data_IF_851406892659
#
_entry.id   IF_851406892659
#
_cell.length_a   1.000
_cell.length_b   1.000
_cell.length_c   1.000
_cell.angle_alpha   90.00
_cell.angle_beta   90.00
_cell.angle_gamma   90.00
#
_symmetry.space_group_name_H-M   'P 1'
#
loop_
_entity.id
_entity.type
_entity.pdbx_description
1 polymer ?
#
# COMPACT_ATOMS: atom_id res chain seq x y z
N UNK A 1 58.20 54.88 -5.59
CA UNK A 1 57.09 53.99 -6.24
C UNK A 1 56.94 52.72 -5.41
N UNK A 2 56.22 52.47 -4.53
CA UNK A 2 55.59 50.85 -3.87
C UNK A 2 54.74 50.13 -4.43
N UNK A 3 54.79 49.61 -5.69
CA UNK A 3 53.24 49.12 -6.31
C UNK A 3 52.73 47.44 -4.81
N UNK A 4 51.82 47.59 -4.32
CA UNK A 4 51.18 46.82 -3.42
C UNK A 4 50.14 46.14 -4.37
N UNK A 5 50.61 44.67 -4.10
CA UNK A 5 49.60 43.59 -5.05
C UNK A 5 48.71 43.34 -4.02
N UNK A 6 47.65 43.41 -4.08
CA UNK A 6 46.15 43.03 -3.34
C UNK A 6 46.08 41.59 -3.94
N UNK A 7 46.33 40.62 -2.88
CA UNK A 7 45.92 38.79 -3.10
C UNK A 7 44.18 38.79 -3.22
N UNK A 8 43.55 38.63 -3.95
CA UNK A 8 41.60 38.43 -3.51
C UNK A 8 41.71 36.82 -3.79
N UNK A 9 41.64 36.27 -2.30
CA UNK A 9 41.37 35.19 -1.89
C UNK A 9 39.97 35.19 -2.12
N UNK A 10 39.30 34.24 -3.11
CA UNK A 10 38.24 33.61 -3.71
C UNK A 10 37.93 32.03 -2.90
N UNK A 11 36.95 32.66 -2.11
CA UNK A 11 36.32 31.39 -1.16
C UNK A 11 35.55 30.56 -1.86
N UNK A 12 35.64 29.14 -2.10
CA UNK A 12 34.88 28.23 -2.49
C UNK A 12 33.66 27.99 -1.74
N UNK A 13 32.68 28.25 -1.59
CA UNK A 13 32.03 27.89 -0.83
C UNK A 13 31.59 26.31 -1.11
N UNK A 14 31.93 25.70 -0.58
CA UNK A 14 31.66 23.81 -0.65
C UNK A 14 29.74 24.20 -0.16
N UNK A 15 29.01 23.93 -1.28
CA UNK A 15 27.53 23.72 -0.60
C UNK A 15 27.30 22.32 -0.63
N UNK A 16 27.63 21.54 0.57
CA UNK A 16 27.37 20.00 0.77
C UNK A 16 26.09 20.25 0.43
N UNK A 17 25.65 19.61 -0.60
CA UNK A 17 24.32 19.27 -0.49
C UNK A 17 23.86 17.73 0.22
N UNK A 18 23.16 18.41 1.19
CA UNK A 18 23.04 17.05 2.30
C UNK A 18 21.83 16.44 1.83
N UNK A 19 21.81 15.71 0.85
CA UNK A 19 20.95 14.16 0.27
C UNK A 19 20.18 13.80 1.74
N UNK A 20 18.79 13.88 1.50
CA UNK A 20 18.09 13.15 3.23
C UNK A 20 18.43 12.37 3.04
N UNK A 21 18.90 11.77 4.30
CA UNK A 21 19.01 10.32 4.65
C UNK A 21 17.64 9.67 4.33
N UNK A 22 17.65 8.38 3.95
CA UNK A 22 16.52 7.61 3.57
C UNK A 22 16.11 7.05 5.11
N UNK A 23 15.17 6.82 5.34
CA UNK A 23 14.79 6.21 6.32
C UNK A 23 13.34 5.72 6.54
N UNK A 24 12.83 4.83 7.14
CA UNK A 24 11.85 4.16 7.28
C UNK A 24 10.29 4.63 7.80
N UNK A 25 9.70 4.87 6.50
CA UNK A 25 8.33 5.83 6.24
C UNK A 25 7.58 4.74 7.30
N UNK A 26 7.26 3.63 7.26
CA UNK A 26 6.49 2.29 7.70
C UNK A 26 7.01 1.23 7.86
N UNK A 27 6.47 0.23 8.53
CA UNK A 27 7.13 -1.03 8.79
C UNK A 27 5.55 -1.87 9.38
N UNK A 28 5.89 -3.29 9.16
CA UNK A 28 4.51 -4.04 9.18
C UNK A 28 6.07 -5.26 9.75
N UNK A 29 5.86 -5.90 11.31
CA UNK A 29 6.79 -6.65 12.04
C UNK A 29 7.83 -5.90 11.96
N UNK A 30 8.89 -6.59 12.83
CA UNK A 30 10.30 -7.22 13.44
C UNK A 30 11.14 -7.48 12.83
N UNK A 31 12.05 -6.62 12.04
CA UNK A 31 13.35 -8.27 11.50
C UNK A 31 13.88 -8.93 13.21
N UNK A 32 13.39 -9.77 13.43
CA UNK A 32 13.84 -10.62 14.92
C UNK A 32 13.85 -11.94 14.62
N UNK A 33 13.91 -12.35 12.84
CA UNK A 33 13.67 -13.80 12.93
C UNK A 33 12.47 -14.61 13.56
N UNK A 34 11.13 -13.92 13.99
CA UNK A 34 10.16 -14.91 14.30
C UNK A 34 8.73 -13.81 13.91
N UNK A 35 7.83 -14.64 13.92
CA UNK A 35 6.43 -13.67 13.31
C UNK A 35 5.61 -13.77 14.75
N UNK A 36 5.89 -14.09 15.89
CA UNK A 36 5.43 -13.54 16.99
C UNK A 36 4.87 -12.47 17.21
N UNK A 37 4.82 -10.87 16.65
CA UNK A 37 4.44 -9.94 16.70
C UNK A 37 2.94 -9.87 15.55
N UNK A 38 2.84 -11.34 14.68
CA UNK A 38 1.54 -11.06 13.68
C UNK A 38 0.37 -12.24 14.13
N UNK A 39 -0.52 -11.65 13.22
CA UNK A 39 -1.94 -12.56 13.55
C UNK A 39 -1.55 -13.91 13.96
N UNK A 40 -2.62 -14.87 14.18
CA UNK A 40 -2.73 -16.60 13.62
C UNK A 40 -0.81 -17.04 13.90
N UNK A 41 0.27 -15.98 14.54
CA UNK A 41 1.21 -16.47 15.07
C UNK A 41 0.97 -17.63 16.56
N UNK A 42 1.80 -18.64 16.54
CA UNK A 42 1.84 -20.11 17.15
C UNK A 42 1.08 -21.66 16.33
N UNK A 43 1.16 -21.09 14.98
CA UNK A 43 0.51 -22.48 14.42
C UNK A 43 -1.19 -22.33 14.15
N UNK A 44 -1.85 -21.06 14.10
CA UNK A 44 -3.20 -21.42 14.20
C UNK A 44 -3.24 -20.77 12.86
N UNK A 45 -2.84 -21.45 11.74
CA UNK A 45 -3.09 -21.05 10.37
C UNK A 45 -4.75 -21.84 10.11
N UNK A 46 -4.68 -22.51 10.48
CA UNK A 46 -6.19 -22.96 10.04
C UNK A 46 -7.89 -22.40 10.63
N UNK A 47 -6.82 -21.27 11.19
CA UNK A 47 -7.97 -19.56 11.61
C UNK A 47 -7.95 -18.87 10.55
N UNK A 48 -7.43 -19.17 9.36
CA UNK A 48 -6.95 -18.56 8.96
C UNK A 48 -8.02 -17.56 7.80
N UNK A 49 -9.15 -18.47 7.61
CA UNK A 49 -10.68 -18.12 7.15
C UNK A 49 -11.63 -17.42 8.18
N UNK A 50 -11.34 -17.88 9.66
CA UNK A 50 -12.19 -17.22 10.62
C UNK A 50 -11.60 -16.02 11.05
N UNK A 51 -10.56 -15.61 10.70
CA UNK A 51 -10.15 -14.27 10.79
C UNK A 51 -10.29 -13.48 8.90
N UNK A 52 -11.38 -13.82 8.08
CA UNK A 52 -10.88 -13.26 6.99
C UNK A 52 -10.01 -13.06 6.08
N UNK A 53 -8.80 -13.29 6.64
CA UNK A 53 -7.71 -13.22 5.41
C UNK A 53 -7.80 -13.87 4.05
N UNK A 54 -8.85 -15.06 4.22
CA UNK A 54 -8.72 -15.60 2.93
C UNK A 54 -9.84 -15.53 1.99
N UNK A 55 -10.93 -14.86 2.57
CA UNK A 55 -12.03 -15.23 1.91
C UNK A 55 -12.57 -13.24 1.23
N UNK A 56 -12.68 -12.69 2.03
CA UNK A 56 -12.53 -10.95 1.81
C UNK A 56 -11.13 -10.39 1.79
N UNK A 57 -11.58 -9.07 0.38
CA UNK A 57 -10.45 -8.29 0.42
C UNK A 57 -10.32 -6.92 1.50
N UNK A 58 -9.27 -8.08 2.35
CA UNK A 58 -8.57 -7.21 3.40
C UNK A 58 -7.68 -6.61 3.13
N UNK A 59 -7.53 -5.22 4.12
CA UNK A 59 -6.40 -4.46 3.73
C UNK A 59 -5.66 -3.80 5.55
N UNK A 60 -4.59 -3.69 5.14
CA UNK A 60 -3.53 -3.10 6.49
C UNK A 60 -3.76 -1.83 6.31
N UNK A 61 -4.17 -0.84 6.90
CA UNK A 61 -3.93 0.24 6.68
C UNK A 61 -2.90 1.00 7.69
N UNK A 62 -1.84 0.90 7.25
CA UNK A 62 -0.85 1.94 7.44
C UNK A 62 -1.19 3.35 9.27
N UNK A 63 -0.75 3.43 10.19
CA UNK A 63 -1.54 4.15 10.91
C UNK A 63 -2.62 3.80 11.70
N UNK A 64 -3.36 2.44 11.37
CA UNK A 64 -5.17 2.43 11.93
C UNK A 64 -4.45 0.80 12.29
N UNK A 65 -4.27 0.05 11.45
CA UNK A 65 -4.43 -1.76 11.42
C UNK A 65 -3.01 -1.93 12.39
N UNK A 66 -3.50 -3.09 13.40
CA UNK A 66 -2.34 -3.26 14.19
C UNK A 66 -1.52 -5.07 13.52
N UNK A 67 -0.63 -5.11 13.47
CA UNK A 67 -0.08 -6.25 13.12
C UNK A 67 -0.75 -7.64 13.77
N UNK A 68 -0.71 -7.78 15.25
CA UNK A 68 -1.21 -9.12 15.88
C UNK A 68 -2.74 -8.94 15.17
N UNK A 69 -3.53 -8.12 15.28
CA UNK A 69 -4.53 -8.63 14.75
C UNK A 69 -4.89 -9.11 13.20
N UNK A 70 -4.39 -7.96 12.35
CA UNK A 70 -5.01 -7.97 10.62
C UNK A 70 -4.07 -8.52 10.09
N UNK A 71 -2.57 -8.58 10.44
CA UNK A 71 -1.53 -8.96 9.62
C UNK A 71 -1.07 -10.77 9.65
N UNK A 72 -1.76 -11.65 8.79
CA UNK A 72 -1.38 -13.03 9.09
C UNK A 72 0.60 -13.03 9.41
N UNK A 73 0.70 -14.20 10.20
CA UNK A 73 2.04 -14.33 9.86
C UNK A 73 2.47 -15.09 8.92
N UNK A 74 1.76 -15.80 7.73
CA UNK A 74 1.82 -16.55 7.37
C UNK A 74 1.04 -16.78 6.28
N UNK A 75 1.05 -16.28 4.88
CA UNK A 75 0.40 -15.96 3.93
C UNK A 75 0.16 -17.98 2.80
N UNK A 76 -1.05 -18.09 2.37
CA UNK A 76 -0.84 -19.44 1.75
C UNK A 76 -0.93 -19.39 0.15
N UNK A 77 -0.21 -20.49 -0.37
CA UNK A 77 -0.15 -20.35 -1.99
C UNK A 77 -1.68 -21.30 -2.50
N UNK A 78 -1.19 -21.22 -3.68
CA UNK A 78 -2.45 -21.73 -4.85
C UNK A 78 -2.60 -23.39 -4.54
N UNK A 79 -1.58 -23.70 -3.95
CA UNK A 79 -1.52 -25.33 -3.50
C UNK A 79 -2.15 -25.75 -2.33
N UNK A 80 -2.39 -25.00 -1.43
CA UNK A 80 -3.16 -25.19 0.17
C UNK A 80 -4.48 -25.16 -0.15
N UNK A 81 -4.90 -26.20 0.63
CA UNK A 81 -6.20 -26.21 0.63
C UNK A 81 -7.46 -25.07 1.76
N UNK A 82 -5.84 -24.36 2.45
CA UNK A 82 -7.04 -23.57 3.43
C UNK A 82 -6.65 -21.87 3.16
N UNK A 83 -7.18 -21.48 3.68
CA UNK A 83 -6.90 -19.63 3.68
C UNK A 83 -7.46 -19.15 2.24
N UNK A 84 -8.75 -19.61 2.32
CA UNK A 84 -9.62 -19.16 1.14
C UNK A 84 -9.01 -19.62 -0.77
N UNK A 85 -7.96 -20.25 -0.59
CA UNK A 85 -7.30 -20.48 -1.87
C UNK A 85 -8.10 -22.11 -2.56
N UNK A 86 -8.97 -22.47 -1.63
CA UNK A 86 -9.59 -23.84 -2.18
C UNK A 86 -10.76 -23.61 -3.17
N UNK A 87 -11.12 -24.48 -3.95
CA UNK A 87 -12.14 -24.69 -5.01
C UNK A 87 -13.53 -24.05 -4.06
N UNK A 88 -13.50 -24.33 -3.03
CA UNK A 88 -14.98 -24.19 -2.39
C UNK A 88 -14.73 -22.93 -1.90
N UNK A 89 -13.49 -21.86 -1.72
CA UNK A 89 -13.51 -21.05 -2.07
C UNK A 89 -13.40 -19.87 -3.26
N UNK A 90 -13.94 -20.74 -4.61
CA UNK A 90 -13.63 -19.87 -5.70
C UNK A 90 -12.52 -20.13 -6.65
N UNK A 91 -11.41 -20.98 -6.03
CA UNK A 91 -9.95 -20.67 -6.19
C UNK A 91 -9.23 -19.70 -6.59
N UNK A 92 -9.48 -18.95 -5.94
CA UNK A 92 -8.74 -17.28 -5.65
C UNK A 92 -7.45 -17.55 -4.56
N UNK A 93 -6.15 -16.76 -5.53
CA UNK A 93 -5.09 -16.84 -4.55
C UNK A 93 -5.37 -15.61 -3.37
N UNK A 94 -4.84 -16.25 -1.82
CA UNK A 94 -5.26 -15.18 -1.10
C UNK A 94 -3.80 -13.93 -1.43
N UNK A 95 -4.78 -12.79 -0.84
CA UNK A 95 -3.85 -11.47 -1.60
C UNK A 95 -4.05 -10.44 0.00
N UNK A 96 -2.67 -10.05 0.36
CA UNK A 96 -2.53 -9.39 1.34
C UNK A 96 -1.87 -7.78 0.91
N UNK A 97 -3.51 -6.80 1.26
CA UNK A 97 -3.13 -5.74 0.63
C UNK A 97 -2.88 -4.38 1.75
N UNK A 98 -1.53 -3.62 1.45
CA UNK A 98 -1.24 -2.73 2.48
C UNK A 98 -1.72 -1.03 1.52
N UNK A 99 -2.21 -0.64 2.42
CA UNK A 99 -2.97 0.84 2.14
C UNK A 99 -1.77 1.83 3.09
N UNK A 100 -1.89 2.99 2.00
CA UNK A 100 -1.11 4.08 3.08
C UNK A 100 -1.55 5.42 2.07
N UNK A 101 -1.43 6.47 2.99
CA UNK A 101 -1.59 7.97 2.68
C UNK A 101 -0.11 8.34 2.81
N UNK A 102 -0.11 9.16 1.37
CA UNK A 102 1.51 10.31 1.61
C UNK A 102 0.32 11.80 1.34
N UNK A 103 0.83 12.66 2.84
CA UNK A 103 0.76 13.61 2.94
C UNK A 103 1.41 14.64 1.78
N UNK A 104 2.37 14.78 2.09
CA UNK A 104 3.43 15.39 1.02
C UNK A 104 4.54 14.21 0.41
N UNK A 105 4.97 13.77 -1.05
CA UNK A 105 5.30 13.43 -1.68
C UNK A 105 6.59 14.76 -2.04
N UNK A 106 7.68 14.35 -1.61
CA UNK A 106 8.83 15.20 -2.54
C UNK A 106 9.19 15.24 -3.62
N UNK A 107 9.59 16.01 -4.30
CA UNK A 107 9.98 16.37 -6.16
C UNK A 107 10.98 14.70 -6.38
N UNK A 108 11.62 14.67 -5.19
CA UNK A 108 12.67 13.89 -5.64
C UNK A 108 12.94 12.62 -4.65
N UNK A 109 13.92 11.50 -4.23
CA UNK A 109 14.58 10.56 -3.53
C UNK A 109 14.05 9.02 -3.64
N UNK A 110 15.04 8.58 -3.53
CA UNK A 110 15.05 7.24 -3.52
C UNK A 110 14.24 5.75 -2.57
N UNK A 111 13.04 5.16 -2.80
CA UNK A 111 12.63 4.64 -2.21
C UNK A 111 12.82 3.08 -2.67
N UNK A 112 12.54 2.60 -1.42
CA UNK A 112 12.43 0.82 -1.22
C UNK A 112 11.21 0.01 -0.75
N UNK A 113 11.22 -0.89 -0.98
CA UNK A 113 10.01 -1.99 -0.41
C UNK A 113 11.08 -3.15 -0.14
N UNK A 114 10.99 -3.16 1.06
CA UNK A 114 11.57 -4.59 1.42
C UNK A 114 10.60 -5.64 2.24
N UNK A 115 10.85 -7.03 1.36
CA UNK A 115 9.77 -8.09 1.87
C UNK A 115 10.75 -9.13 3.08
N UNK A 116 10.90 -8.98 3.88
CA UNK A 116 11.88 -10.01 4.16
C UNK A 116 10.61 -11.35 4.85
N UNK A 117 11.25 -12.51 4.38
CA UNK A 117 10.61 -13.51 4.17
C UNK A 117 11.28 -14.91 5.19
N UNK A 118 11.01 -15.33 6.06
CA UNK A 118 11.57 -16.18 7.12
C UNK A 118 11.40 -17.34 6.81
N UNK A 119 10.32 -17.95 6.00
CA UNK A 119 10.38 -19.57 5.72
C UNK A 119 9.56 -19.75 4.27
N UNK A 120 9.20 -20.60 3.92
CA UNK A 120 8.58 -21.09 3.02
C UNK A 120 8.73 -22.35 2.93
N UNK A 121 7.52 -23.45 2.24
CA UNK A 121 7.35 -24.77 1.65
C UNK A 121 8.41 -25.32 1.21
N UNK A 122 9.37 -26.32 1.04
CA UNK A 122 10.35 -26.65 0.48
C UNK A 122 9.99 -27.40 0.08
N UNK A 123 9.10 -28.27 -0.33
CA UNK A 123 8.54 -29.48 -1.36
C UNK A 123 8.02 -28.56 -2.24
N UNK A 124 7.16 -27.89 -2.32
CA UNK A 124 6.20 -26.65 -3.63
C UNK A 124 6.54 -25.21 -3.63
N UNK A 125 7.69 -25.03 -4.17
CA UNK A 125 8.17 -23.64 -3.71
C UNK A 125 7.07 -22.61 -4.71
N UNK A 126 6.91 -21.25 -3.53
CA UNK A 126 5.91 -20.24 -4.15
C UNK A 126 6.60 -19.21 -5.09
N UNK A 127 5.66 -19.11 -6.47
CA UNK A 127 5.96 -17.63 -6.94
C UNK A 127 5.28 -16.61 -6.49
N UNK A 128 5.92 -15.81 -5.71
CA UNK A 128 5.44 -14.87 -4.86
C UNK A 128 5.20 -13.43 -5.68
N UNK A 129 4.31 -12.85 -6.04
CA UNK A 129 3.96 -11.38 -6.56
C UNK A 129 3.62 -10.30 -5.28
N UNK A 130 4.55 -8.93 -6.08
CA UNK A 130 4.44 -7.79 -4.95
C UNK A 130 3.51 -6.62 -6.22
N UNK A 131 2.89 -6.25 -5.88
CA UNK A 131 2.14 -5.05 -6.98
C UNK A 131 2.20 -3.61 -5.56
N UNK A 132 3.17 -2.79 -6.64
CA UNK A 132 2.72 -1.16 -5.57
C UNK A 132 2.27 -0.11 -6.91
N UNK A 133 1.22 0.08 -6.46
CA UNK A 133 0.91 1.58 -7.23
C UNK A 133 0.79 0.47 -9.03
N UNK A 134 -0.07 -0.69 -9.33
CA UNK A 134 -0.53 -1.29 -10.38
C UNK A 134 0.99 -1.89 -11.15
N UNK A 135 2.27 -1.39 -10.61
CA UNK A 135 3.56 -2.17 -11.08
C UNK A 135 3.77 -3.34 -10.46
N UNK A 136 4.07 -4.56 -11.39
CA UNK A 136 4.28 -5.42 -10.85
C UNK A 136 5.77 -6.28 -10.86
N UNK A 137 5.79 -7.16 -9.56
CA UNK A 137 6.83 -7.69 -9.63
C UNK A 137 6.66 -9.05 -9.40
N UNK A 138 7.89 -10.02 -9.64
CA UNK A 138 7.49 -11.78 -9.48
C UNK A 138 8.72 -12.24 -9.20
N UNK A 139 8.97 -13.22 -7.52
CA UNK A 139 9.82 -13.60 -7.33
C UNK A 139 9.54 -14.73 -7.34
N UNK A 140 10.73 -15.61 -7.40
CA UNK A 140 10.86 -17.25 -7.66
C UNK A 140 11.49 -17.51 -6.25
N UNK A 141 10.86 -17.99 -5.23
CA UNK A 141 11.28 -18.07 -3.87
C UNK A 141 11.87 -19.73 -3.67
N UNK A 142 13.77 -19.21 -3.16
CA UNK A 142 14.53 -20.39 -3.15
C UNK A 142 14.40 -21.15 -2.13
N UNK A 143 14.40 -22.67 -1.66
CA UNK A 143 14.28 -23.09 -0.33
C UNK A 143 14.59 -22.63 0.59
N UNK A 144 14.59 -21.62 1.66
CA UNK A 144 15.00 -21.08 2.98
C UNK A 144 15.48 -22.11 3.76
N UNK A 145 14.73 -22.82 4.03
CA UNK A 145 14.77 -24.09 5.34
C UNK A 145 14.40 -25.67 4.61
N UNK A 146 15.39 -26.81 4.79
CA UNK A 146 15.11 -27.80 3.82
C UNK A 146 13.98 -28.84 4.58
N UNK A 147 14.49 -28.57 5.69
CA UNK A 147 13.71 -29.37 7.05
C UNK A 147 12.57 -28.49 7.63
N UNK A 148 12.00 -27.69 7.02
CA UNK A 148 11.00 -27.07 7.60
C UNK A 148 9.34 -27.59 7.23
N UNK A 149 8.64 -27.15 8.21
CA UNK A 149 6.99 -27.36 8.13
C UNK A 149 5.92 -26.63 8.44
N UNK A 150 4.62 -26.52 7.74
CA UNK A 150 4.27 -25.14 8.48
C UNK A 150 4.08 -24.62 9.49
N UNK A 151 4.54 -26.24 10.30
CA UNK A 151 4.31 -25.50 12.15
C UNK A 151 5.94 -25.49 12.97
N UNK A 152 6.22 -25.16 11.60
CA UNK A 152 7.74 -25.28 12.69
C UNK A 152 8.46 -23.95 12.78
N UNK A 153 8.86 -23.78 13.50
CA UNK A 153 9.66 -22.70 14.23
C UNK A 153 10.95 -22.29 13.42
N UNK A 154 11.03 -21.24 12.50
CA UNK A 154 12.19 -21.46 11.39
C UNK A 154 13.92 -20.98 12.31
N UNK A 155 14.56 -21.83 12.06
CA UNK A 155 15.91 -21.32 12.83
C UNK A 155 16.22 -19.75 12.84
N UNK A 156 17.10 -19.39 13.52
CA UNK A 156 17.31 -17.68 14.27
C UNK A 156 18.15 -17.07 12.63
N UNK A 157 18.68 -18.11 11.45
CA UNK A 157 19.41 -17.57 10.71
C UNK A 157 18.71 -17.62 9.15
N UNK A 158 17.47 -18.44 9.37
CA UNK A 158 16.47 -18.40 8.32
C UNK A 158 16.05 -17.06 7.40
N UNK A 159 16.41 -16.55 6.73
CA UNK A 159 16.11 -15.18 6.04
C UNK A 159 16.03 -14.98 4.60
N UNK A 160 14.98 -14.86 3.90
CA UNK A 160 14.93 -14.17 2.70
C UNK A 160 14.51 -12.96 1.95
N UNK A 161 15.42 -11.84 1.89
CA UNK A 161 15.16 -10.50 1.68
C UNK A 161 14.70 -10.11 0.23
N UNK A 162 13.24 -9.93 -0.20
CA UNK A 162 13.20 -9.41 -1.41
C UNK A 162 13.16 -7.60 -1.24
N UNK A 163 14.23 -6.61 -2.01
CA UNK A 163 14.07 -5.52 -1.84
C UNK A 163 13.94 -4.81 -2.97
N UNK A 164 13.05 -4.22 -3.32
CA UNK A 164 12.62 -3.77 -4.20
C UNK A 164 13.13 -2.45 -4.64
N UNK A 165 13.78 -2.04 -5.49
CA UNK A 165 13.69 -0.35 -5.51
C UNK A 165 12.53 0.14 -6.31
N UNK A 166 11.90 1.46 -5.67
CA UNK A 166 10.77 1.80 -6.18
C UNK A 166 11.31 3.16 -6.56
N UNK A 167 10.72 3.39 -8.31
CA UNK A 167 10.61 4.74 -8.96
C UNK A 167 9.80 5.62 -8.33
N UNK A 168 10.26 6.91 -8.08
CA UNK A 168 9.78 8.19 -7.40
C UNK A 168 8.40 8.19 -8.05
N UNK A 169 7.90 8.37 -9.34
CA UNK A 169 6.69 8.21 -9.97
C UNK A 169 5.68 7.27 -10.26
N UNK A 170 6.15 6.50 -8.78
CA UNK A 170 5.21 5.51 -8.72
C UNK A 170 4.81 5.81 -7.60
N UNK A 171 5.14 6.20 -6.94
CA UNK A 171 4.47 6.76 -5.81
C UNK A 171 3.73 7.99 -5.77
N UNK A 172 2.20 8.00 -4.59
CA UNK A 172 1.42 8.65 -5.37
C UNK A 172 1.16 10.03 -3.78
N UNK A 173 0.88 11.18 -3.83
CA UNK A 173 0.47 12.00 -2.77
C UNK A 173 -0.98 11.53 -2.95
N UNK A 174 -1.33 11.25 -1.41
CA UNK A 174 -2.35 10.38 -1.32
C UNK A 174 -2.54 9.09 -1.66
N UNK A 175 -3.80 7.88 -1.67
CA UNK A 175 -3.38 6.64 -1.30
C UNK A 175 -2.22 6.15 -2.58
N UNK A 176 -1.95 5.47 -1.76
CA UNK A 176 -1.05 4.35 -2.41
C UNK A 176 -1.22 2.76 -1.57
N UNK A 177 -0.95 1.57 -2.59
CA UNK A 177 -1.60 0.48 -2.78
C UNK A 177 0.11 -0.52 -2.93
N UNK A 178 -0.10 -1.53 -1.95
CA UNK A 178 0.83 -2.77 -2.06
C UNK A 178 0.29 -4.06 -2.19
N UNK A 179 0.43 -4.77 -3.09
CA UNK A 179 -0.74 -6.05 -2.96
C UNK A 179 0.18 -6.91 -3.11
N UNK A 180 0.65 -8.03 -1.74
CA UNK A 180 1.42 -9.41 -2.15
C UNK A 180 0.04 -10.77 -2.20
N UNK A 181 0.91 -11.68 -2.98
CA UNK A 181 0.16 -12.51 -3.83
C UNK A 181 1.22 -13.77 -4.12
N UNK A 182 0.53 -14.83 -3.47
CA UNK A 182 1.68 -15.85 -4.01
C UNK A 182 1.02 -17.09 -4.88
N UNK A 183 1.53 -16.54 -6.45
CA UNK A 183 0.39 -17.10 -7.56
C UNK A 183 0.79 -18.32 -7.38
N UNK A 184 2.08 -19.10 -7.26
CA UNK A 184 1.71 -20.34 -7.52
C UNK A 184 2.68 -21.00 -6.28
N UNK A 185 2.28 -22.86 -6.27
CA UNK A 185 3.21 -23.44 -5.08
C UNK A 185 2.59 -23.06 -3.53
N UNK A 186 2.67 -23.19 -2.98
CA UNK A 186 2.52 -23.49 -1.30
C UNK A 186 2.90 -22.20 -0.76
N UNK A 187 2.46 -22.32 0.65
CA UNK A 187 2.88 -20.97 1.81
C UNK A 187 4.26 -20.44 2.14
N UNK A 188 4.10 -18.80 2.24
CA UNK A 188 5.30 -18.57 2.92
C UNK A 188 5.08 -18.27 4.60
N UNK A 189 5.69 -17.27 5.28
CA UNK A 189 6.01 -16.98 6.12
C UNK A 189 6.51 -15.70 6.61
N UNK A 190 6.44 -14.28 6.78
CA UNK A 190 6.70 -13.14 6.99
C UNK A 190 7.66 -12.75 8.25
N UNK A 191 8.57 -12.14 8.60
CA UNK A 191 8.91 -11.46 9.49
C UNK A 191 9.50 -9.84 9.23
N UNK A 192 9.45 -9.28 8.44
CA UNK A 192 8.90 -7.36 8.36
C UNK A 192 9.03 -7.53 7.02
N UNK A 193 7.47 -6.56 6.44
CA UNK A 193 7.89 -5.64 5.54
C UNK A 193 7.69 -4.00 5.54
N UNK A 194 8.72 -3.27 5.57
CA UNK A 194 9.31 -2.43 5.51
C UNK A 194 9.19 -1.24 3.99
N UNK A 195 8.54 -0.07 4.12
CA UNK A 195 9.05 1.10 3.22
C UNK A 195 9.90 1.89 3.77
N UNK A 196 11.14 2.17 2.71
CA UNK A 196 12.14 3.04 2.84
C UNK A 196 12.11 4.30 1.78
N UNK A 197 11.71 5.39 2.45
CA UNK A 197 11.61 6.80 1.79
C UNK A 197 12.42 7.96 1.93
N UNK A 198 12.34 9.60 1.39
CA UNK A 198 12.72 10.20 1.73
C UNK A 198 12.71 10.80 2.95
N UNK A 199 13.46 11.40 4.24
CA UNK A 199 13.38 11.55 5.11
C UNK A 199 12.37 12.50 5.31
N UNK A 200 12.05 13.32 4.72
CA UNK A 200 10.68 14.50 4.89
C UNK A 200 9.37 13.77 4.48
N UNK A 201 9.24 12.78 4.28
CA UNK A 201 7.63 12.20 4.05
C UNK A 201 6.75 12.00 4.97
N UNK A 202 5.80 12.58 5.31
CA UNK A 202 4.46 12.50 5.85
C UNK A 202 3.28 11.54 5.50
N UNK A 203 2.99 10.68 6.14
CA UNK A 203 1.97 9.87 6.21
C UNK A 203 0.25 10.74 6.37
N UNK A 204 -0.59 10.60 5.65
CA UNK A 204 -1.49 10.95 5.82
C UNK A 204 -2.43 10.45 7.61
N UNK A 205 -3.23 11.28 7.98
CA UNK A 205 -3.23 10.54 9.23
C UNK A 205 -5.25 10.24 8.82
N UNK A 206 -5.53 9.00 8.80
CA UNK A 206 -6.53 8.36 8.18
C UNK A 206 -7.68 8.74 10.01
N UNK A 207 -8.72 8.81 9.24
CA UNK A 207 -9.87 8.99 10.72
C UNK A 207 -11.02 8.61 10.53
N UNK A 208 -12.24 8.48 9.41
CA UNK A 208 -13.16 8.10 9.04
C UNK A 208 -12.97 7.22 7.61
N UNK A 209 -12.95 7.80 6.57
CA UNK A 209 -12.30 7.11 5.89
C UNK A 209 -10.91 7.27 4.93
N UNK A 210 -10.39 6.10 3.99
CA UNK A 210 -9.20 6.31 3.60
C UNK A 210 -9.47 6.27 2.23
N UNK A 211 -8.85 7.17 1.73
CA UNK A 211 -9.06 7.79 -0.30
C UNK A 211 -8.30 6.72 -0.93
N UNK A 212 -8.59 6.13 -1.41
CA UNK A 212 -7.83 4.75 -2.33
C UNK A 212 -7.53 5.33 -3.83
N UNK A 213 -8.38 6.11 -4.80
CA UNK A 213 -7.81 6.68 -5.97
C UNK A 213 -9.11 7.74 -5.82
N UNK A 214 -9.01 8.81 -7.06
CA UNK A 214 -9.96 9.52 -7.24
C UNK A 214 -9.53 9.76 -8.67
N UNK A 215 -10.16 9.77 -10.22
CA UNK A 215 -9.93 9.45 -11.13
C UNK A 215 -11.42 10.06 -12.27
N UNK A 216 -11.10 10.26 -13.35
CA UNK A 216 -12.21 10.66 -14.45
C UNK A 216 -12.57 9.04 -14.79
N UNK A 217 -13.82 8.26 -15.22
CA UNK A 217 -14.54 7.56 -15.72
C UNK A 217 -14.36 7.44 -17.37
N UNK A 218 -13.79 6.17 -17.82
CA UNK A 218 -13.59 6.00 -18.98
C UNK A 218 -14.87 5.77 -19.70
N UNK A 219 -15.86 6.24 -19.41
CA UNK A 219 -17.55 5.63 -19.72
C UNK A 219 -18.31 6.79 -19.16
N UNK A 220 -19.64 6.98 -19.51
CA UNK A 220 -20.49 8.35 -19.11
C UNK A 220 -21.87 7.33 -18.14
N UNK A 221 -22.44 8.06 -17.26
CA UNK A 221 -23.30 8.26 -16.58
C UNK A 221 -24.71 8.83 -17.22
N UNK A 222 -25.94 7.95 -16.91
CA UNK A 222 -27.01 8.62 -16.98
C UNK A 222 -27.12 9.45 -15.69
N UNK A 223 -27.77 10.46 -15.84
CA UNK A 223 -28.27 11.65 -14.87
C UNK A 223 -29.73 11.90 -15.53
N UNK A 224 -30.07 12.76 -14.32
CA UNK A 224 -31.71 13.54 -14.65
C UNK A 224 -31.38 14.44 -15.94
N UNK A 225 -30.27 15.08 -16.24
CA UNK A 225 -29.81 16.52 -16.56
C UNK A 225 -29.30 15.54 -18.30
N UNK A 226 -28.77 14.33 -18.89
CA UNK A 226 -28.80 13.23 -19.74
C UNK A 226 -27.57 12.83 -19.09
N UNK A 227 -26.60 12.04 -20.15
CA UNK A 227 -25.25 11.38 -19.95
C UNK A 227 -24.58 13.12 -19.24
N UNK A 228 -23.59 12.17 -18.28
CA UNK A 228 -22.24 13.23 -17.86
C UNK A 228 -21.33 11.72 -17.85
N UNK A 229 -20.28 12.76 -17.97
CA UNK A 229 -18.78 11.71 -17.27
C UNK A 229 -18.83 11.57 -15.82
N UNK A 230 -18.34 10.59 -15.10
CA UNK A 230 -18.27 10.39 -13.98
C UNK A 230 -16.48 10.92 -13.12
N UNK A 231 -16.95 11.48 -11.78
CA UNK A 231 -15.41 11.14 -11.27
C UNK A 231 -15.79 10.01 -10.04
N UNK A 232 -14.92 8.91 -10.52
CA UNK A 232 -15.02 7.88 -9.41
C UNK A 232 -14.15 8.12 -8.42
N UNK A 233 -14.86 8.57 -6.86
CA UNK A 233 -13.85 8.74 -6.06
C UNK A 233 -14.13 7.03 -4.94
N UNK A 234 -12.92 6.78 -4.90
CA UNK A 234 -12.56 5.31 -4.33
C UNK A 234 -12.27 5.14 -3.28
N UNK A 235 -12.99 4.85 -2.22
CA UNK A 235 -12.51 4.52 -0.36
C UNK A 235 -13.18 3.87 0.60
N UNK A 236 -12.01 3.37 1.20
CA UNK A 236 -12.53 2.55 2.39
C UNK A 236 -13.44 3.17 3.65
N UNK A 237 -14.52 2.88 4.32
CA UNK A 237 -14.77 2.97 5.74
C UNK A 237 -13.29 2.63 6.26
N UNK A 238 -13.64 3.05 7.80
CA UNK A 238 -13.12 2.82 8.45
C UNK A 238 -13.34 2.66 10.00
N UNK A 239 -14.27 3.91 10.28
CA UNK A 239 -15.16 4.01 11.00
C UNK A 239 -16.74 5.43 11.31
N UNK A 240 -17.71 5.00 11.83
CA UNK A 240 -18.85 6.17 11.70
C UNK A 240 -19.15 5.74 10.83
N UNK A 241 -20.76 6.74 10.42
CA UNK A 241 -21.10 6.87 9.12
C UNK A 241 -20.90 8.46 8.61
N UNK A 242 -19.46 8.69 7.88
CA UNK A 242 -19.52 9.92 7.21
C UNK A 242 -19.88 10.42 6.23
N UNK A 243 -20.08 11.45 6.36
CA UNK A 243 -20.64 12.37 4.76
C UNK A 243 -19.28 12.64 3.70
N UNK A 244 -19.33 11.89 2.48
CA UNK A 244 -18.23 11.91 1.73
C UNK A 244 -18.99 13.39 1.00
N UNK A 245 -18.07 14.37 0.20
CA UNK A 245 -18.30 15.56 -0.63
C UNK A 245 -17.54 15.43 -1.56
N UNK A 246 -18.13 15.70 -2.91
CA UNK A 246 -16.59 15.69 -4.16
C UNK A 246 -17.17 17.21 -4.24
N UNK A 247 -16.43 18.35 -4.71
CA UNK A 247 -16.53 19.41 -5.50
C UNK A 247 -15.62 19.20 -6.72
N UNK A 248 -16.17 20.26 -7.51
CA UNK A 248 -15.23 20.08 -8.78
C UNK A 248 -15.36 21.55 -9.45
N UNK A 249 -14.51 22.11 -9.35
CA UNK A 249 -14.12 24.21 -9.31
C UNK A 249 -14.84 24.88 -8.23
N UNK A 250 -14.86 24.36 -7.23
CA UNK A 250 -15.55 24.65 -6.06
C UNK A 250 -17.34 24.49 -6.11
N UNK A 251 -17.54 23.88 -7.29
CA UNK A 251 -19.02 23.13 -7.16
C UNK A 251 -19.26 21.61 -6.78
N UNK A 252 -20.35 21.87 -5.82
CA UNK A 252 -20.38 20.39 -5.36
C UNK A 252 -21.35 19.09 -6.36
N UNK A 253 -20.73 18.26 -6.54
CA UNK A 253 -20.83 17.54 -7.45
C UNK A 253 -21.42 15.91 -7.22
N UNK A 254 -21.28 15.57 -5.95
CA UNK A 254 -21.65 14.86 -4.93
C UNK A 254 -21.57 14.53 -3.54
N UNK A 255 -22.79 14.19 -2.74
CA UNK A 255 -22.85 13.93 -1.35
C UNK A 255 -23.34 13.15 -0.95
N UNK A 256 -23.04 11.57 -0.40
CA UNK A 256 -23.30 10.59 0.05
C UNK A 256 -22.74 10.18 1.49
N UNK A 257 -23.58 9.28 1.78
CA UNK A 257 -22.97 8.11 3.08
C UNK A 257 -22.26 7.44 2.98
N UNK A 258 -21.29 7.32 3.62
CA UNK A 258 -20.51 5.76 3.54
C UNK A 258 -20.35 5.24 4.81
N UNK A 259 -21.83 3.83 4.34
CA UNK A 259 -22.21 3.29 5.24
C UNK A 259 -21.02 1.76 5.36
N UNK A 260 -20.52 1.40 4.19
CA UNK A 260 -20.00 -0.19 3.88
C UNK A 260 -18.45 -0.19 3.67
N UNK A 261 -17.85 -1.56 3.62
CA UNK A 261 -16.58 -1.52 4.08
C UNK A 261 -15.61 -0.56 2.58
N UNK A 262 -16.17 -0.69 1.55
CA UNK A 262 -15.22 0.00 0.67
C UNK A 262 -16.53 0.31 -0.37
N UNK A 263 -16.52 1.74 -0.95
CA UNK A 263 -17.38 2.35 -1.76
C UNK A 263 -16.15 2.75 -3.62
N UNK A 264 -17.29 2.73 -4.07
CA UNK A 264 -16.68 3.42 -5.54
C UNK A 264 -18.30 4.90 -6.05
N UNK A 265 -17.63 5.73 -5.30
CA UNK A 265 -18.88 6.80 -5.90
C UNK A 265 -18.81 7.52 -7.19
N UNK A 266 -19.83 7.45 -8.07
CA UNK A 266 -19.85 8.33 -9.33
C UNK A 266 -20.25 9.75 -9.38
N UNK A 267 -19.04 10.38 -9.34
CA UNK A 267 -19.93 11.81 -9.06
C UNK A 267 -19.44 12.49 -10.60
N UNK A 268 -21.03 12.99 -10.68
CA UNK A 268 -21.55 13.30 -12.25
C UNK A 268 -20.80 14.44 -12.82
N UNK A 269 -19.78 14.47 -13.33
CA UNK A 269 -18.62 16.17 -13.93
C UNK A 269 -19.85 16.53 -14.92
N UNK A 270 -19.88 17.92 -14.92
CA UNK A 270 -20.51 18.83 -15.87
C UNK A 270 -19.79 18.47 -17.02
N UNK A 271 -20.58 18.86 -18.28
CA UNK A 271 -20.71 18.61 -19.94
C UNK A 271 -19.52 20.03 -20.17
N UNK A 272 -18.47 19.76 -20.62
CA UNK A 272 -17.91 20.59 -21.46
C UNK A 272 -17.74 20.39 -22.80
N UNK A 273 -17.14 21.42 -23.77
CA UNK A 273 -17.03 21.25 -24.98
C UNK A 273 -15.52 21.27 -25.54
N UNK A 274 -15.07 21.08 -24.84
CA UNK A 274 -13.34 20.84 -25.25
C UNK A 274 -13.31 20.30 -24.01
N UNK A 275 -11.46 19.83 -24.28
CA UNK A 275 -10.72 19.10 -22.84
C UNK A 275 -10.34 20.53 -21.92
N UNK A 276 -10.77 20.91 -20.82
CA UNK A 276 -10.70 21.25 -19.45
C UNK A 276 -9.82 20.67 -18.48
N UNK A 277 -8.98 21.81 -18.07
CA UNK A 277 -7.96 21.52 -16.47
C UNK A 277 -9.34 21.77 -15.47
N UNK A 278 -9.27 20.66 -14.38
CA UNK A 278 -10.26 21.46 -13.43
C UNK A 278 -9.72 20.77 -12.34
N UNK A 279 -10.00 21.14 -10.85
CA UNK A 279 -9.49 20.66 -9.59
C UNK A 279 -10.48 20.21 -8.54
N UNK A 280 -10.53 19.12 -8.57
CA UNK A 280 -11.54 18.63 -7.57
C UNK A 280 -11.37 18.88 -5.98
N UNK A 281 -12.14 18.44 -5.21
CA UNK A 281 -11.82 18.34 -3.76
C UNK A 281 -12.60 17.39 -3.16
N UNK A 282 -12.18 16.42 -1.97
CA UNK A 282 -12.73 15.74 -1.69
C UNK A 282 -12.91 16.16 0.12
N UNK A 283 -14.21 15.92 0.62
CA UNK A 283 -14.52 16.00 2.07
C UNK A 283 -14.87 14.84 2.68
N UNK A 284 -14.81 14.43 3.99
CA UNK A 284 -15.24 13.54 4.82
C UNK A 284 -15.86 14.51 6.45
N UNK A 285 -16.71 14.49 6.32
CA UNK A 285 -17.59 15.21 7.80
C UNK A 285 -17.42 16.61 7.40
N UNK A 286 -17.08 17.26 5.93
CA UNK A 286 -16.91 18.36 6.11
C UNK A 286 -15.32 18.92 6.20
N UNK A 287 -14.41 17.53 6.75
CA UNK A 287 -12.93 18.27 6.18
C UNK A 287 -12.33 17.52 5.44
N UNK A 288 -11.41 18.50 4.66
CA UNK A 288 -10.85 18.60 3.58
C UNK A 288 -9.79 16.85 3.64
N UNK A 289 -9.65 16.20 2.89
CA UNK A 289 -9.59 15.02 2.82
C UNK A 289 -8.13 14.55 1.69
N UNK A 290 -8.80 15.59 0.55
CA UNK A 290 -8.02 15.88 -1.02
C UNK A 290 -8.15 17.01 -1.92
N UNK A 291 -7.14 17.70 -2.37
CA UNK A 291 -7.09 18.22 -3.90
C UNK A 291 -6.52 17.55 -4.62
#
# INVERSE_FOLDING_TARGET
>A
MKRTAGIVLIGLLVISSCTPKNRIIWQIGENNNNGYEFALSDNEYERFIEKDFGWEDKYFLIGTSEDKNEWPYIIPGTSDTWGGTWGTSGWRSSTQTILFGIDTLPDDGEWKLTVDILDCNPEDLPLFKVIVNGKAWKFPIPIINKNTTIDSVPPDSSEYLIEIPLNHDLMRSGGNEIALTTLEGSWLKFDQIKLEGPGHVRLTENKQVFLRDVKAADYEIKTEKGSAQALLVDVEHLKGTPELKAELDGEEILTELVEDKRYTFEAPMPAVESTVESTYEIYADGEKIRT
#
